data_IF_275882958873
#
_entry.id   IF_275882958873
#
_cell.length_a   1.000
_cell.length_b   1.000
_cell.length_c   1.000
_cell.angle_alpha   90.00
_cell.angle_beta   90.00
_cell.angle_gamma   90.00
#
_symmetry.space_group_name_H-M   'P 1'
#
loop_
_entity.id
_entity.type
_entity.pdbx_description
1 polymer ?
#
# COMPACT_ATOMS: atom_id res chain seq x y z
N UNK A 1 -1.23 28.12 -1.00
CA UNK A 1 -1.08 26.79 -0.17
C UNK A 1 -0.09 26.26 -0.98
N UNK A 2 1.04 26.28 -0.22
CA UNK A 2 2.24 25.24 -1.22
C UNK A 2 1.89 24.19 -0.39
N UNK A 3 1.88 23.12 -1.38
CA UNK A 3 1.89 21.57 -1.26
C UNK A 3 3.60 21.48 -1.07
N UNK A 4 3.57 21.42 0.40
CA UNK A 4 4.98 21.10 0.73
C UNK A 4 5.47 19.85 0.46
N UNK A 5 6.57 19.33 -0.36
CA UNK A 5 6.94 17.96 -0.59
C UNK A 5 7.22 17.39 0.70
N UNK A 6 6.32 16.70 1.08
CA UNK A 6 6.88 15.40 1.98
C UNK A 6 8.09 14.90 1.87
N UNK A 7 9.23 15.06 2.37
CA UNK A 7 10.56 14.23 1.89
C UNK A 7 10.09 12.39 2.31
N UNK A 8 10.94 12.13 1.87
CA UNK A 8 10.54 10.27 1.79
C UNK A 8 10.48 9.57 3.61
N UNK A 9 11.23 10.53 4.61
CA UNK A 9 11.47 9.95 5.98
C UNK A 9 10.46 10.86 6.48
N UNK A 10 9.63 12.25 6.44
CA UNK A 10 8.19 12.31 7.42
C UNK A 10 7.32 11.63 6.44
N UNK A 11 7.21 10.98 5.01
CA UNK A 11 6.04 10.26 5.07
C UNK A 11 6.50 9.03 5.29
N UNK A 12 7.66 8.21 6.11
CA UNK A 12 7.15 7.45 6.35
C UNK A 12 7.18 7.56 8.07
N UNK A 13 7.29 8.38 8.84
CA UNK A 13 7.06 9.04 10.29
C UNK A 13 5.65 9.47 10.27
N UNK A 14 4.89 9.73 9.03
CA UNK A 14 3.50 10.11 9.01
C UNK A 14 2.83 8.22 8.97
N UNK A 15 3.30 8.10 8.42
CA UNK A 15 2.61 6.17 8.49
C UNK A 15 3.09 5.59 9.42
N UNK A 16 3.75 5.94 10.48
CA UNK A 16 4.16 5.50 11.59
C UNK A 16 3.05 6.08 12.51
N UNK A 17 2.74 6.80 12.44
CA UNK A 17 2.04 7.51 13.12
C UNK A 17 0.01 7.75 13.20
N UNK A 18 0.28 6.98 11.61
CA UNK A 18 -1.05 6.98 10.96
C UNK A 18 -1.68 5.30 11.91
N UNK A 19 -0.13 4.31 11.61
CA UNK A 19 -0.97 2.92 12.17
C UNK A 19 -0.86 2.84 13.46
N UNK A 20 -0.68 3.93 14.56
CA UNK A 20 -0.91 3.90 15.79
C UNK A 20 0.64 3.52 16.39
N UNK A 21 1.61 4.03 15.62
CA UNK A 21 3.24 3.36 16.14
C UNK A 21 3.71 2.68 15.64
N UNK A 22 4.85 2.13 15.95
CA UNK A 22 6.21 1.30 15.08
C UNK A 22 5.79 -0.19 15.39
N UNK A 23 4.79 -0.31 16.72
CA UNK A 23 5.09 -1.95 16.66
C UNK A 23 3.38 -2.15 15.70
N UNK A 24 2.44 -1.09 16.00
CA UNK A 24 1.30 -1.71 14.80
C UNK A 24 1.74 -1.61 13.12
N UNK A 25 2.73 -0.82 13.23
CA UNK A 25 3.18 -0.44 11.71
C UNK A 25 3.60 -2.23 11.51
N UNK A 26 4.52 -2.55 12.45
CA UNK A 26 5.44 -3.80 12.18
C UNK A 26 4.25 -5.10 11.97
N UNK A 27 3.33 -5.02 12.80
CA UNK A 27 2.39 -5.73 12.53
C UNK A 27 1.52 -5.98 11.30
N UNK A 28 1.91 -4.92 10.74
CA UNK A 28 1.12 -4.44 9.08
C UNK A 28 1.81 -4.89 8.04
N UNK A 29 3.00 -4.86 8.34
CA UNK A 29 3.99 -5.22 7.13
C UNK A 29 4.78 -6.63 7.58
N UNK A 30 4.50 -7.25 8.57
CA UNK A 30 4.75 -8.73 8.83
C UNK A 30 6.68 -9.03 9.44
N UNK A 31 6.59 -7.60 9.88
CA UNK A 31 8.04 -7.83 10.10
C UNK A 31 8.56 -7.74 11.70
N UNK A 32 9.43 -7.44 12.26
CA UNK A 32 9.72 -7.23 14.22
C UNK A 32 9.65 -5.46 14.44
N UNK A 33 9.22 -5.17 14.99
CA UNK A 33 8.89 -4.10 15.47
C UNK A 33 10.49 -3.37 15.82
N UNK A 34 11.79 -3.86 15.79
CA UNK A 34 12.98 -3.70 16.07
C UNK A 34 13.66 -3.13 14.15
N UNK A 35 12.83 -4.22 13.12
CA UNK A 35 13.24 -4.00 11.97
C UNK A 35 12.61 -2.19 11.62
N UNK A 36 11.58 -1.88 11.72
CA UNK A 36 11.25 -0.57 11.90
C UNK A 36 11.94 0.30 12.49
N UNK A 37 12.26 0.54 13.53
CA UNK A 37 13.17 1.02 14.30
C UNK A 37 14.37 1.15 13.71
N UNK A 38 15.09 0.14 13.61
CA UNK A 38 16.55 0.33 12.55
C UNK A 38 16.03 0.96 11.08
N UNK A 39 14.82 1.04 10.59
CA UNK A 39 15.13 1.86 9.44
C UNK A 39 14.29 3.03 9.79
N UNK A 40 13.99 3.89 10.94
CA UNK A 40 13.68 5.56 11.61
C UNK A 40 15.41 5.48 12.13
N UNK A 41 15.86 4.58 12.55
CA UNK A 41 16.94 5.12 13.15
C UNK A 41 17.86 5.37 12.03
N UNK A 42 18.22 4.51 11.21
CA UNK A 42 19.08 4.86 9.71
C UNK A 42 18.64 5.87 9.05
N UNK A 43 17.56 6.36 9.13
CA UNK A 43 16.75 7.42 8.42
C UNK A 43 16.54 6.97 6.65
N UNK A 44 16.42 5.73 6.42
CA UNK A 44 16.36 4.88 6.01
C UNK A 44 15.00 4.81 5.44
N UNK A 45 14.78 5.02 3.95
CA UNK A 45 13.14 4.75 3.13
C UNK A 45 12.82 3.21 3.32
N UNK A 46 11.58 3.62 3.29
CA UNK A 46 10.72 1.95 3.66
C UNK A 46 10.98 1.00 2.31
N UNK A 47 11.22 0.01 2.47
CA UNK A 47 11.43 -1.19 1.70
C UNK A 47 9.92 -1.11 0.48
N UNK A 48 10.44 -1.09 -0.63
CA UNK A 48 9.24 -1.15 -1.38
C UNK A 48 8.22 -2.90 -1.55
N UNK A 49 9.01 -3.55 -0.93
CA UNK A 49 7.48 -4.63 -0.31
C UNK A 49 6.62 -5.16 0.96
N UNK A 50 7.31 -3.34 1.40
CA UNK A 50 6.09 -2.91 2.49
C UNK A 50 5.31 -1.47 2.08
N UNK A 51 5.65 -0.76 1.17
CA UNK A 51 4.91 0.53 0.67
C UNK A 51 3.35 -0.13 0.48
N UNK A 52 3.28 -1.13 0.01
CA UNK A 52 1.79 -1.33 -1.17
C UNK A 52 0.45 -1.86 0.68
N UNK A 53 1.65 -1.99 1.45
CA UNK A 53 0.62 -2.74 2.64
C UNK A 53 0.40 -1.47 3.68
N UNK A 54 1.41 -0.75 3.75
CA UNK A 54 1.43 0.61 4.64
C UNK A 54 0.26 1.30 3.58
N UNK A 55 0.28 1.41 2.52
CA UNK A 55 -0.36 2.76 1.74
C UNK A 55 -1.96 1.75 1.87
N UNK A 56 -2.41 0.25 1.82
CA UNK A 56 -3.46 0.20 2.20
C UNK A 56 -4.19 0.17 3.97
N UNK A 57 -2.86 0.17 4.68
CA UNK A 57 -3.28 0.43 5.88
C UNK A 57 -3.38 1.94 6.77
N UNK A 58 -2.16 2.82 6.66
CA UNK A 58 -2.36 3.94 6.83
C UNK A 58 -2.99 5.11 5.80
N UNK A 59 -3.44 4.73 4.72
CA UNK A 59 -3.51 5.58 3.64
C UNK A 59 -2.59 6.57 3.18
N UNK A 60 -1.02 6.45 3.23
CA UNK A 60 -0.33 7.28 3.11
C UNK A 60 0.24 6.68 2.04
N UNK A 61 0.06 7.57 0.64
CA UNK A 61 0.37 7.44 -0.56
C UNK A 61 1.77 7.09 -1.25
N UNK A 62 2.02 5.92 -1.84
CA UNK A 62 3.56 5.25 -2.27
C UNK A 62 4.20 6.16 -2.77
N UNK A 63 3.86 7.15 -3.21
CA UNK A 63 4.70 8.28 -4.09
C UNK A 63 5.36 9.38 -2.95
N UNK A 64 4.71 9.28 -1.77
CA UNK A 64 5.44 10.03 -1.05
C UNK A 64 6.76 8.99 0.01
N UNK A 65 6.05 7.87 0.45
CA UNK A 65 6.80 6.81 0.73
C UNK A 65 8.16 6.61 0.12
N UNK A 66 8.26 6.95 -1.41
CA UNK A 66 9.21 6.17 -2.35
C UNK A 66 8.90 7.08 -3.17
N UNK A 67 9.37 8.08 -3.68
CA UNK A 67 8.91 8.64 -4.87
C UNK A 67 10.39 8.46 -6.03
N UNK A 68 11.12 8.00 -5.44
CA UNK A 68 12.28 7.37 -6.63
C UNK A 68 11.65 6.09 -7.36
N UNK A 69 11.03 4.75 -6.73
CA UNK A 69 10.40 4.17 -7.78
C UNK A 69 8.67 4.28 -7.97
N UNK A 70 8.05 5.56 -7.23
CA UNK A 70 6.56 5.62 -7.90
C UNK A 70 6.60 7.62 -7.84
N UNK A 71 7.13 7.51 -9.08
CA UNK A 71 6.90 9.21 -9.34
C UNK A 71 5.63 9.82 -9.58
N UNK A 72 5.11 10.91 -8.74
CA UNK A 72 3.61 11.29 -9.43
C UNK A 72 3.30 11.25 -10.67
N UNK A 73 4.06 12.24 -11.82
CA UNK A 73 3.91 12.28 -12.60
C UNK A 73 4.62 11.07 -14.08
N UNK A 74 4.10 10.06 -13.50
CA UNK A 74 4.51 8.77 -14.79
C UNK A 74 2.90 8.44 -14.76
N UNK A 75 2.37 9.30 -15.63
CA UNK A 75 1.38 9.16 -16.93
C UNK A 75 2.40 7.81 -17.24
N UNK A 76 1.81 6.88 -17.17
CA UNK A 76 2.34 5.70 -17.64
C UNK A 76 1.94 5.70 -19.43
N UNK A 77 2.86 5.35 -20.01
CA UNK A 77 3.07 5.78 -21.26
C UNK A 77 2.12 4.39 -21.99
N UNK A 78 0.77 5.02 -21.88
CA UNK A 78 -0.67 4.07 -22.40
C UNK A 78 -0.53 5.36 -23.93
N UNK A 79 0.00 4.64 -25.18
CA UNK A 79 -0.63 4.94 -26.18
C UNK A 79 -1.59 5.41 -26.29
N UNK A 80 -2.18 6.61 -26.37
CA UNK A 80 -3.72 7.03 -26.41
C UNK A 80 -3.98 6.04 -27.62
N UNK A 81 -5.01 5.25 -27.23
CA UNK A 81 -5.53 4.04 -27.99
C UNK A 81 -6.86 4.82 -27.93
N UNK A 82 -7.24 5.66 -29.09
CA UNK A 82 -8.76 5.84 -29.40
C UNK A 82 -9.99 5.18 -28.91
N UNK A 83 -10.85 5.17 -28.31
CA UNK A 83 -12.01 4.38 -27.79
C UNK A 83 -12.57 3.36 -28.80
N UNK A 84 -12.26 3.53 -30.16
CA UNK A 84 -13.04 3.31 -31.24
C UNK A 84 -12.48 1.68 -31.23
N UNK A 85 -10.69 1.40 -30.65
CA UNK A 85 -10.22 0.32 -30.86
C UNK A 85 -10.48 -0.48 -29.70
N UNK A 86 -11.49 -0.25 -28.67
CA UNK A 86 -11.70 -1.08 -27.75
C UNK A 86 -12.78 -2.15 -28.05
N UNK A 87 -12.37 -3.10 -28.99
CA UNK A 87 -13.66 -4.36 -29.05
C UNK A 87 -14.18 -4.86 -27.90
N UNK A 88 -14.54 -4.38 -26.99
CA UNK A 88 -15.30 -5.68 -25.89
C UNK A 88 -15.71 -6.95 -26.23
N UNK A 89 -15.16 -7.94 -26.22
CA UNK A 89 -15.36 -9.57 -26.36
C UNK A 89 -15.39 -10.34 -24.93
N UNK A 90 -16.48 -9.76 -24.61
CA UNK A 90 -16.91 -10.16 -23.04
C UNK A 90 -16.61 -11.89 -22.39
N UNK A 91 -16.80 -12.26 -21.63
CA UNK A 91 -16.77 -13.34 -20.87
C UNK A 91 -17.57 -13.12 -19.78
N UNK A 92 -18.74 -13.01 -19.97
CA UNK A 92 -19.80 -13.88 -18.67
C UNK A 92 -18.95 -15.01 -17.68
N UNK A 93 -18.38 -14.94 -16.20
CA UNK A 93 -17.92 -15.65 -15.58
C UNK A 93 -18.87 -16.23 -14.71
N UNK A 94 -19.86 -16.49 -15.07
CA UNK A 94 -20.46 -16.86 -13.71
C UNK A 94 -19.91 -17.97 -12.87
N UNK A 95 -19.58 -18.07 -11.98
CA UNK A 95 -18.66 -18.83 -10.63
C UNK A 95 -19.86 -18.40 -9.74
N UNK A 96 -21.08 -19.81 -9.90
CA UNK A 96 -22.02 -20.24 -8.59
C UNK A 96 -21.37 -21.06 -8.02
N UNK A 97 -20.94 -20.23 -6.79
CA UNK A 97 -20.08 -20.76 -5.36
C UNK A 97 -20.99 -20.52 -4.17
N UNK A 98 -21.92 -21.33 -3.69
CA UNK A 98 -22.15 -21.05 -2.44
C UNK A 98 -21.41 -20.98 -1.13
N UNK A 99 -21.64 -19.94 -0.18
CA UNK A 99 -21.52 -20.01 0.72
C UNK A 99 -21.01 -21.15 1.99
N UNK A 100 -19.94 -21.13 2.38
CA UNK A 100 -20.00 -22.35 3.32
C UNK A 100 -19.95 -21.57 4.57
N UNK A 101 -21.09 -21.80 5.18
CA UNK A 101 -20.72 -21.82 6.81
C UNK A 101 -20.17 -22.50 7.83
N UNK A 102 -19.00 -21.70 8.37
CA UNK A 102 -18.48 -22.48 9.14
C UNK A 102 -19.22 -22.06 10.64
N UNK A 103 -19.67 -23.46 11.19
CA UNK A 103 -20.00 -23.33 13.00
C UNK A 103 -18.80 -23.05 13.81
N UNK A 104 -18.91 -21.79 14.38
CA UNK A 104 -18.15 -21.58 15.57
C UNK A 104 -18.40 -22.81 16.77
N UNK A 105 -17.47 -23.39 16.73
CA UNK A 105 -16.85 -24.58 18.21
C UNK A 105 -17.10 -23.66 19.29
N UNK A 106 -18.55 -24.36 20.27
CA UNK A 106 -17.55 -23.91 21.57
C UNK A 106 -17.12 -24.95 22.13
N UNK A 107 -15.70 -24.85 22.68
CA UNK A 107 -15.37 -25.87 23.84
C UNK A 107 -15.33 -24.72 24.78
N UNK A 108 -15.85 -25.94 26.42
CA UNK A 108 -15.69 -24.99 27.14
C UNK A 108 -14.66 -24.91 28.64
#
# INVERSE_FOLDING_TARGET
>A
MEAEHLTSFEAFDLAVTRAGGQSALARICGCTPGNINQLLQAKRDLPAEYVLKVEAATGVLRHDLRPDIYPRGLQDGVPFVPADLVSDSGDLVADDRRPVLQPKGDVA
#
